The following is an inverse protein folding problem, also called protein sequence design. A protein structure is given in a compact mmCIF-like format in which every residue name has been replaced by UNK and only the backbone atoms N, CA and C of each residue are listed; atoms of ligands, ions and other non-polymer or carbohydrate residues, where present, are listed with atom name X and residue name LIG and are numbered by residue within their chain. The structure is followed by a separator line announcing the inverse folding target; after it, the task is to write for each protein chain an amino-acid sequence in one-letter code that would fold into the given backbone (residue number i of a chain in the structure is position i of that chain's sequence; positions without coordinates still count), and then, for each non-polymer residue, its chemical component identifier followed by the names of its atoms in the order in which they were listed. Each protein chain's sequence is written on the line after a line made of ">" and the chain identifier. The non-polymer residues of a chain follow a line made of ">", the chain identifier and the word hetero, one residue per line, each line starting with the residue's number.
data_IF_206857368036
#
_entry.id   IF_206857368036
#
_cell.length_a   1.000
_cell.length_b   1.000
_cell.length_c   1.000
_cell.angle_alpha   90.00
_cell.angle_beta   90.00
_cell.angle_gamma   90.00
#
_symmetry.space_group_name_H-M   'P 1'
#
loop_
_entity.id
_entity.type
_entity.pdbx_description
1 polymer ?
#
# COMPACT_ATOMS: atom_id res chain seq x y z
N UNK A 1 -36.71 -31.41 66.16
CA UNK A 1 -34.77 -31.38 66.34
C UNK A 1 -34.26 -31.75 65.27
N UNK A 2 -33.44 -30.70 64.90
CA UNK A 2 -32.34 -31.01 64.33
C UNK A 2 -32.27 -31.57 62.57
N UNK A 3 -32.32 -31.24 61.01
CA UNK A 3 -31.37 -29.88 61.01
C UNK A 3 -29.99 -30.59 59.74
N UNK A 4 -29.58 -30.25 59.11
CA UNK A 4 -28.69 -30.57 58.00
C UNK A 4 -29.22 -31.52 56.53
N UNK A 5 -29.28 -31.02 55.51
CA UNK A 5 -28.64 -30.42 54.53
C UNK A 5 -27.11 -30.00 54.44
N UNK A 6 -26.92 -30.74 53.41
CA UNK A 6 -25.68 -31.11 52.41
C UNK A 6 -26.10 -31.05 51.42
N UNK A 7 -25.33 -29.75 50.09
CA UNK A 7 -25.57 -29.63 48.95
C UNK A 7 -24.75 -30.29 48.51
N UNK A 8 -24.73 -31.10 47.22
CA UNK A 8 -23.69 -31.93 46.30
C UNK A 8 -24.16 -30.41 45.44
N UNK A 9 -22.90 -29.20 45.24
CA UNK A 9 -22.37 -28.40 44.39
C UNK A 9 -22.26 -29.49 42.92
N UNK A 10 -22.90 -29.62 41.57
CA UNK A 10 -22.39 -30.09 40.39
C UNK A 10 -22.13 -28.20 40.14
N UNK A 11 -20.99 -28.44 39.29
CA UNK A 11 -20.31 -27.27 38.86
C UNK A 11 -20.39 -27.33 37.00
N UNK A 12 -22.09 -26.72 37.08
CA UNK A 12 -22.26 -27.02 35.54
C UNK A 12 -21.07 -24.95 34.90
N UNK A 13 -19.93 -25.39 34.28
CA UNK A 13 -19.35 -24.69 33.74
C UNK A 13 -20.00 -24.18 32.31
N UNK A 14 -20.77 -23.27 32.93
CA UNK A 14 -20.77 -22.14 31.67
C UNK A 14 -20.43 -21.18 31.08
N UNK A 15 -20.06 -22.31 29.85
CA UNK A 15 -19.26 -21.32 28.58
C UNK A 15 -20.29 -19.92 28.34
N UNK A 16 -19.60 -18.77 28.48
CA UNK A 16 -20.31 -17.10 28.54
C UNK A 16 -19.69 -17.41 27.03
N UNK A 17 -21.06 -17.53 26.21
CA UNK A 17 -20.78 -17.00 24.56
C UNK A 17 -21.50 -15.34 25.08
N UNK A 18 -20.65 -14.31 24.99
CA UNK A 18 -21.24 -12.94 25.28
C UNK A 18 -21.35 -12.92 24.03
N UNK A 19 -22.36 -12.86 23.81
CA UNK A 19 -23.15 -11.70 22.84
C UNK A 19 -23.56 -10.52 23.07
N UNK A 20 -22.60 -9.92 22.03
CA UNK A 20 -22.79 -8.10 22.15
C UNK A 20 -23.40 -7.81 21.40
N UNK A 21 -25.12 -8.18 21.75
CA UNK A 21 -26.22 -6.92 20.77
C UNK A 21 -25.94 -5.89 19.99
N UNK A 22 -25.77 -5.85 18.76
CA UNK A 22 -25.35 -4.25 18.17
C UNK A 22 -27.26 -3.26 18.43
N UNK A 23 -26.94 -2.70 18.65
CA UNK A 23 -28.08 -1.30 18.58
C UNK A 23 -27.97 -1.17 17.01
N UNK A 24 -29.43 -1.40 16.55
CA UNK A 24 -29.93 -0.60 15.54
C UNK A 24 -29.62 -1.06 14.02
N UNK A 25 -29.90 -1.72 13.49
CA UNK A 25 -30.99 -1.63 11.82
C UNK A 25 -29.44 -1.47 10.83
N UNK A 26 -28.85 -2.37 10.52
CA UNK A 26 -28.50 -2.73 8.86
C UNK A 26 -28.97 -4.03 8.63
N UNK A 27 -28.83 -4.59 7.61
CA UNK A 27 -29.29 -6.06 7.25
C UNK A 27 -27.99 -6.85 7.89
N UNK A 28 -29.11 -7.98 8.70
CA UNK A 28 -27.94 -8.35 9.64
C UNK A 28 -27.47 -9.57 8.87
N UNK A 29 -26.31 -9.20 8.34
CA UNK A 29 -25.38 -10.15 7.14
C UNK A 29 -24.70 -11.26 8.45
N UNK A 30 -24.75 -12.75 7.86
CA UNK A 30 -24.36 -13.38 8.34
C UNK A 30 -22.27 -13.16 8.73
N UNK A 31 -21.75 -12.75 9.86
CA UNK A 31 -20.26 -12.67 9.98
C UNK A 31 -19.28 -13.48 10.48
N UNK A 32 -18.46 -13.76 10.27
CA UNK A 32 -16.92 -14.04 11.09
C UNK A 32 -16.30 -13.66 11.07
N UNK A 33 -15.07 -13.53 12.02
CA UNK A 33 -14.22 -12.72 12.84
C UNK A 33 -13.18 -13.53 12.13
N UNK A 34 -12.09 -12.40 11.61
CA UNK A 34 -10.36 -12.53 11.60
C UNK A 34 -9.60 -11.85 12.50
N UNK A 35 -8.78 -11.93 13.07
CA UNK A 35 -7.98 -11.77 13.94
C UNK A 35 -6.31 -12.30 14.37
N UNK A 36 -5.14 -11.43 14.45
CA UNK A 36 -3.80 -12.08 14.11
C UNK A 36 -3.51 -11.61 15.01
N UNK A 37 -3.59 -11.08 15.93
CA UNK A 37 -2.97 -10.10 17.64
C UNK A 37 -2.97 -8.56 17.32
N UNK A 38 -2.51 -8.52 15.86
CA UNK A 38 -2.28 -6.91 15.40
C UNK A 38 -3.89 -6.26 15.25
N UNK A 39 -4.61 -6.98 14.31
CA UNK A 39 -5.59 -6.27 13.43
C UNK A 39 -6.56 -7.54 13.78
N UNK A 40 -8.06 -6.85 14.21
CA UNK A 40 -9.53 -7.99 14.21
C UNK A 40 -10.71 -7.15 13.68
N UNK A 41 -11.57 -7.83 12.43
CA UNK A 41 -12.51 -6.96 12.48
C UNK A 41 -13.11 -8.38 11.99
N UNK A 42 -14.64 -8.41 12.09
CA UNK A 42 -15.62 -8.31 11.23
C UNK A 42 -15.88 -8.67 10.14
N UNK A 43 -16.32 -9.63 9.01
CA UNK A 43 -16.41 -9.46 7.71
C UNK A 43 -17.47 -10.48 7.35
N UNK A 44 -18.21 -10.40 6.29
CA UNK A 44 -19.51 -11.26 5.36
C UNK A 44 -19.21 -12.69 5.51
N UNK A 45 -19.67 -13.66 5.87
CA UNK A 45 -19.39 -15.26 5.86
C UNK A 45 -19.26 -15.65 4.58
N UNK A 46 -19.71 -15.35 4.03
CA UNK A 46 -19.51 -15.31 2.43
C UNK A 46 -18.02 -15.47 2.18
N UNK A 47 -17.59 -14.56 2.24
CA UNK A 47 -15.47 -14.17 2.25
C UNK A 47 -15.27 -15.48 2.18
N UNK A 48 -14.09 -15.72 1.51
CA UNK A 48 -12.97 -16.57 1.50
C UNK A 48 -11.90 -15.96 1.96
N UNK A 49 -11.39 -16.49 2.44
CA UNK A 49 -9.62 -15.89 2.52
C UNK A 49 -8.81 -16.36 1.38
N UNK A 50 -8.53 -15.74 0.66
CA UNK A 50 -7.26 -16.19 -0.75
C UNK A 50 -5.99 -15.82 -0.04
N UNK A 51 -4.90 -16.45 -0.81
CA UNK A 51 -3.27 -16.30 -0.25
C UNK A 51 -3.19 -14.62 -0.54
N UNK A 52 -2.57 -13.96 0.22
CA UNK A 52 -2.26 -12.58 1.02
C UNK A 52 -0.64 -12.19 -0.22
N UNK A 53 -0.38 -11.29 -0.91
CA UNK A 53 0.37 -11.12 -1.97
C UNK A 53 1.16 -9.58 -1.27
N UNK A 54 2.85 -9.45 -1.93
CA UNK A 54 2.78 -8.10 -1.31
C UNK A 54 3.41 -7.77 0.07
N UNK A 55 2.14 -6.81 0.19
CA UNK A 55 2.29 -5.85 1.50
C UNK A 55 0.99 -5.85 2.28
N UNK A 56 0.27 -7.16 1.60
CA UNK A 56 -1.03 -7.65 2.46
C UNK A 56 -1.23 -8.43 3.54
N UNK A 57 -1.54 -8.25 4.83
CA UNK A 57 -1.91 -8.88 6.09
C UNK A 57 -2.79 -10.25 5.63
N UNK A 58 -3.91 -9.73 5.04
CA UNK A 58 -5.06 -10.73 4.08
C UNK A 58 -5.70 -10.49 3.41
N UNK A 59 -6.34 -11.12 2.49
CA UNK A 59 -6.82 -10.93 1.31
C UNK A 59 -8.01 -11.72 1.52
N UNK A 60 -9.05 -11.44 1.02
CA UNK A 60 -10.56 -12.19 0.26
C UNK A 60 -11.25 -12.25 -0.52
N UNK A 61 -11.90 -12.40 -1.10
CA UNK A 61 -12.43 -12.80 -2.22
C UNK A 61 -14.09 -13.71 -1.38
N UNK A 62 -15.15 -12.70 -2.33
CA UNK A 62 -16.52 -13.10 -2.27
C UNK A 62 -16.89 -13.70 -3.71
N UNK A 63 -16.92 -14.96 -3.87
CA UNK A 63 -17.47 -15.66 -4.69
C UNK A 63 -19.09 -15.38 -5.48
N UNK A 64 -19.49 -14.17 -4.80
CA UNK A 64 -21.12 -14.27 -4.94
C UNK A 64 -21.07 -12.80 -5.95
N UNK A 65 -20.21 -11.83 -5.47
CA UNK A 65 -20.27 -10.76 -6.26
C UNK A 65 -19.58 -10.11 -6.83
N UNK A 66 -18.00 -11.06 -6.34
CA UNK A 66 -16.64 -11.31 -7.38
C UNK A 66 -15.99 -9.87 -6.70
N UNK A 67 -16.17 -9.36 -5.47
CA UNK A 67 -15.73 -8.36 -4.81
C UNK A 67 -14.35 -9.39 -4.35
N UNK A 68 -13.38 -8.19 -4.29
CA UNK A 68 -11.93 -8.73 -3.35
C UNK A 68 -11.42 -7.90 -2.90
N UNK A 69 -11.24 -7.88 -1.46
CA UNK A 69 -10.53 -7.42 -0.41
C UNK A 69 -8.94 -7.58 0.31
N UNK A 70 -8.71 -6.37 0.42
CA UNK A 70 -7.37 -6.84 0.61
C UNK A 70 -6.94 -5.89 2.14
N UNK A 71 -6.49 -6.51 2.91
CA UNK A 71 -6.07 -5.62 4.50
C UNK A 71 -4.82 -5.55 4.14
N UNK A 72 -3.78 -4.16 4.33
CA UNK A 72 -2.17 -3.64 4.20
C UNK A 72 -2.04 -3.65 5.27
N UNK A 73 -0.40 -3.21 5.62
CA UNK A 73 0.29 -3.08 6.63
C UNK A 73 1.34 -2.63 6.01
N UNK A 74 1.68 -1.20 6.06
CA UNK A 74 3.34 -0.87 5.76
C UNK A 74 3.60 0.18 6.90
N UNK A 75 4.73 -0.40 7.42
CA UNK A 75 5.70 0.59 8.71
C UNK A 75 5.91 1.98 8.00
N UNK A 76 5.97 3.66 8.36
CA UNK A 76 6.37 4.17 7.70
C UNK A 76 7.82 4.42 7.44
N UNK A 77 8.61 4.44 6.68
CA UNK A 77 9.85 4.67 6.22
C UNK A 77 10.41 6.29 6.77
N UNK A 78 11.83 6.66 7.35
CA UNK A 78 11.98 7.37 7.71
C UNK A 78 11.51 8.43 6.46
N UNK A 79 11.01 9.91 6.99
CA UNK A 79 10.88 11.28 6.30
C UNK A 79 9.95 10.76 5.09
N UNK A 80 9.36 9.73 5.39
CA UNK A 80 8.31 9.81 4.42
C UNK A 80 6.51 10.33 5.30
N UNK A 81 6.52 10.95 4.78
CA UNK A 81 4.83 11.99 5.41
C UNK A 81 3.57 11.48 4.64
N UNK A 82 2.59 10.58 5.07
CA UNK A 82 1.41 10.48 4.44
C UNK A 82 0.72 11.67 3.87
N UNK A 83 0.35 12.41 2.96
CA UNK A 83 -0.95 12.76 2.26
C UNK A 83 -1.95 12.69 3.55
N UNK A 84 -2.59 14.21 4.32
CA UNK A 84 -3.54 14.36 5.02
C UNK A 84 -4.97 13.07 4.83
N UNK A 85 -5.15 13.40 4.13
CA UNK A 85 -6.15 12.02 3.65
C UNK A 85 -6.06 11.02 2.46
N UNK A 86 -4.79 10.74 2.60
CA UNK A 86 -3.93 9.56 2.71
C UNK A 86 -4.04 9.22 0.29
N UNK A 87 -4.37 10.63 -0.38
CA UNK A 87 -4.47 10.68 -1.92
C UNK A 87 -3.14 10.82 -2.30
N UNK A 88 -2.48 10.31 -3.16
CA UNK A 88 -1.18 10.81 -3.46
C UNK A 88 -1.38 12.24 -4.36
N UNK A 89 -0.44 12.79 -4.07
CA UNK A 89 -0.54 14.25 -4.69
C UNK A 89 0.06 14.03 -5.81
N UNK A 90 0.11 13.67 -6.97
CA UNK A 90 0.85 13.22 -8.24
C UNK A 90 -0.62 12.51 -8.82
N UNK A 91 -1.75 11.57 -8.07
CA UNK A 91 -2.70 11.94 -8.82
C UNK A 91 -3.54 12.62 -9.42
N UNK A 92 -3.65 13.74 -8.90
CA UNK A 92 -4.46 15.16 -9.32
C UNK A 92 -3.62 15.38 -10.11
N UNK A 93 -2.44 15.47 -10.38
CA UNK A 93 -1.54 16.11 -11.67
C UNK A 93 -1.45 15.34 -12.72
N UNK A 94 -1.92 14.22 -13.16
CA UNK A 94 -1.29 13.16 -13.51
C UNK A 94 -2.39 12.22 -14.47
N UNK A 95 -2.26 11.39 -15.59
CA UNK A 95 -2.79 10.60 -16.06
C UNK A 95 -3.03 9.55 -15.07
N UNK A 96 -4.24 9.00 -14.62
CA UNK A 96 -4.58 8.17 -13.47
C UNK A 96 -5.69 7.32 -13.70
N UNK A 97 -6.08 6.76 -13.88
CA UNK A 97 -7.14 5.59 -13.74
C UNK A 97 -7.65 5.31 -12.70
N UNK A 98 -7.37 5.63 -12.09
CA UNK A 98 -8.38 6.66 -10.29
C UNK A 98 -8.52 8.02 -10.51
N UNK A 99 -9.63 8.24 -10.40
CA UNK A 99 -10.81 9.21 -10.40
C UNK A 99 -11.20 8.77 -8.77
N UNK A 100 -10.86 10.20 -8.01
CA UNK A 100 -11.35 10.55 -6.44
C UNK A 100 -12.81 11.26 -6.83
N UNK A 101 -14.16 10.30 -6.05
CA UNK A 101 -15.18 10.47 -5.96
C UNK A 101 -15.33 11.43 -4.66
N UNK A 102 -14.79 10.65 -3.98
CA UNK A 102 -15.63 10.83 -1.94
C UNK A 102 -14.12 10.76 -1.07
N UNK A 103 -14.15 11.68 -0.28
CA UNK A 103 -12.78 11.89 0.65
C UNK A 103 -13.50 11.74 2.00
N UNK A 104 -13.52 10.90 2.78
CA UNK A 104 -14.71 11.09 4.03
C UNK A 104 -14.00 10.94 5.17
N UNK A 105 -13.39 11.44 5.83
CA UNK A 105 -12.89 11.82 7.41
C UNK A 105 -13.77 10.95 8.04
N UNK A 106 -13.26 9.99 8.69
CA UNK A 106 -14.05 9.21 9.84
C UNK A 106 -13.32 8.82 11.03
N UNK A 107 -13.56 7.82 11.95
CA UNK A 107 -13.38 7.80 13.10
C UNK A 107 -13.26 6.08 13.30
N UNK A 108 -12.33 5.53 13.45
CA UNK A 108 -12.06 3.95 13.87
C UNK A 108 -11.70 3.69 15.08
N UNK A 109 -12.14 3.44 16.29
CA UNK A 109 -11.88 3.10 17.22
C UNK A 109 -11.13 4.15 17.73
N UNK A 110 -11.43 5.41 18.05
CA UNK A 110 -10.92 6.74 18.47
C UNK A 110 -9.71 6.95 17.97
N UNK A 111 -9.50 6.52 16.52
CA UNK A 111 -8.40 7.19 15.39
C UNK A 111 -8.82 7.43 14.28
N UNK A 112 -8.68 8.47 14.19
CA UNK A 112 -8.91 9.28 12.87
C UNK A 112 -8.24 8.12 11.80
N UNK A 113 -8.92 8.53 10.62
CA UNK A 113 -8.98 7.79 9.79
C UNK A 113 -9.99 8.59 8.36
N UNK A 114 -9.46 7.89 7.16
CA UNK A 114 -10.06 8.06 6.05
C UNK A 114 -11.12 6.97 5.46
N UNK A 115 -12.25 7.40 4.58
CA UNK A 115 -12.91 6.37 3.35
C UNK A 115 -12.70 7.22 2.10
N UNK A 116 -11.84 6.72 1.12
CA UNK A 116 -11.79 7.04 -0.12
C UNK A 116 -12.36 6.23 -0.93
N UNK A 117 -13.13 7.03 -1.71
CA UNK A 117 -14.07 6.56 -3.01
C UNK A 117 -13.28 7.09 -4.30
N UNK A 118 -12.97 5.79 -5.12
CA UNK A 118 -12.58 5.97 -6.71
C UNK A 118 -13.48 5.49 -7.82
N UNK A 119 -13.56 5.81 -9.09
CA UNK A 119 -13.69 5.26 -10.07
C UNK A 119 -12.06 5.06 -10.39
N UNK A 120 -12.57 3.43 -11.39
CA UNK A 120 -11.35 3.18 -11.53
C UNK A 120 -11.73 2.47 -13.28
N UNK A 121 -10.84 3.17 -14.45
CA UNK A 121 -11.06 2.85 -15.74
C UNK A 121 -9.95 1.61 -15.60
N UNK A 122 -10.60 0.38 -16.60
CA UNK A 122 -9.63 -0.16 -16.75
C UNK A 122 -10.23 -1.13 -17.94
N UNK A 123 -9.39 -1.24 -19.49
CA UNK A 123 -9.99 -2.34 -20.32
C UNK A 123 -11.04 -1.69 -20.68
N UNK A 124 -11.54 0.06 -20.89
CA UNK A 124 -12.98 0.47 -21.49
C UNK A 124 -13.70 0.52 -20.63
N UNK A 125 -13.89 -0.39 -19.43
CA UNK A 125 -14.74 -0.51 -18.37
C UNK A 125 -14.46 0.31 -16.90
N UNK A 126 -15.94 0.99 -16.41
CA UNK A 126 -15.10 2.00 -15.34
C UNK A 126 -15.89 0.91 -13.90
N UNK A 127 -14.90 0.28 -13.23
CA UNK A 127 -15.37 -0.11 -11.75
C UNK A 127 -15.34 1.16 -10.35
N UNK A 128 -15.27 0.60 -9.27
CA UNK A 128 -15.50 0.96 -8.04
C UNK A 128 -14.47 0.80 -7.07
N UNK A 129 -13.66 1.37 -6.32
CA UNK A 129 -12.49 1.20 -5.49
C UNK A 129 -12.73 1.95 -4.18
N UNK A 130 -13.21 1.42 -2.87
CA UNK A 130 -13.10 2.03 -2.12
C UNK A 130 -12.17 1.71 -1.20
N UNK A 131 -11.69 2.70 0.05
CA UNK A 131 -9.80 2.66 0.59
C UNK A 131 -10.52 2.99 1.70
N UNK A 132 -10.50 2.21 3.09
CA UNK A 132 -10.39 2.32 4.42
C UNK A 132 -8.64 3.09 4.94
N UNK A 133 -8.39 4.08 5.28
CA UNK A 133 -7.47 4.15 6.04
C UNK A 133 -7.26 4.87 6.88
N UNK A 134 -6.06 4.34 8.10
CA UNK A 134 -5.87 4.66 9.25
C UNK A 134 -4.32 4.65 9.50
N UNK A 135 -3.58 5.70 9.89
CA UNK A 135 -2.21 6.06 10.48
C UNK A 135 -2.59 5.61 12.37
N UNK A 136 -1.65 4.70 11.98
CA UNK A 136 -1.47 4.30 13.75
C UNK A 136 -0.21 3.28 14.40
N UNK A 137 0.51 3.59 15.05
CA UNK A 137 1.46 2.43 15.91
C UNK A 137 2.53 3.15 14.97
N UNK A 138 3.06 4.01 13.90
CA UNK A 138 4.00 4.42 13.11
C UNK A 138 3.92 3.14 11.74
N UNK A 139 2.51 3.09 11.57
CA UNK A 139 2.04 2.00 10.48
C UNK A 139 1.01 2.82 9.51
N UNK A 140 0.67 2.25 8.77
CA UNK A 140 -0.11 3.12 7.65
C UNK A 140 -1.43 1.76 6.97
N UNK A 141 -2.30 1.40 7.58
CA UNK A 141 -3.18 0.46 7.62
C UNK A 141 -4.49 1.04 5.98
N UNK A 142 -4.58 0.07 5.33
CA UNK A 142 -5.37 0.12 4.26
C UNK A 142 -6.58 -0.89 4.55
N UNK A 143 -7.68 -0.66 4.07
CA UNK A 143 -8.65 -2.04 3.49
C UNK A 143 -9.22 -1.83 2.73
N UNK A 144 -8.50 -2.36 1.39
CA UNK A 144 -9.06 -1.81 -0.16
C UNK A 144 -10.46 -3.03 -0.46
N UNK A 145 -11.16 -2.55 -1.09
CA UNK A 145 -12.61 -3.20 -1.65
C UNK A 145 -12.65 -3.19 -3.08
N UNK A 146 -12.26 -3.71 -3.80
CA UNK A 146 -12.38 -3.80 -5.71
C UNK A 146 -13.80 -4.20 -5.86
N UNK A 147 -14.69 -3.42 -6.45
CA UNK A 147 -15.99 -4.44 -6.70
C UNK A 147 -15.97 -4.20 -8.38
N UNK A 148 -16.42 -5.23 -8.86
CA UNK A 148 -16.04 -5.96 -10.25
C UNK A 148 -17.04 -5.08 -11.35
N UNK A 149 -17.86 -4.78 -11.09
CA UNK A 149 -19.33 -3.95 -11.79
C UNK A 149 -18.98 -3.23 -12.12
N UNK A 150 -19.59 -2.88 -13.52
CA UNK A 150 -19.63 -1.65 -14.36
C UNK A 150 -20.53 -0.40 -13.67
N UNK A 151 -21.57 -0.47 -12.87
CA UNK A 151 -22.60 0.37 -12.11
C UNK A 151 -22.95 -0.16 -10.97
N UNK A 152 -22.49 1.04 -10.04
CA UNK A 152 -22.92 1.15 -8.52
C UNK A 152 -23.55 3.10 -8.80
N UNK A 153 -24.36 2.51 -9.36
CA UNK A 153 -24.74 4.68 -9.55
C UNK A 153 -25.13 4.96 -7.93
N UNK A 154 -23.66 6.26 -8.43
CA UNK A 154 -23.98 7.24 -6.69
C UNK A 154 -25.66 6.96 -5.88
N UNK A 155 -26.40 7.23 -6.98
CA UNK A 155 -28.07 7.19 -6.91
C UNK A 155 -28.40 6.12 -5.77
N UNK A 156 -27.44 5.51 -5.74
CA UNK A 156 -27.78 4.08 -4.87
C UNK A 156 -27.43 4.26 -3.40
N UNK A 157 -26.05 4.71 -3.03
CA UNK A 157 -26.02 5.34 -1.98
C UNK A 157 -26.80 6.16 -1.04
N UNK A 158 -27.72 7.20 -1.72
CA UNK A 158 -28.43 7.68 -1.21
C UNK A 158 -30.04 7.55 -1.05
N UNK A 159 -30.06 6.38 -1.68
CA UNK A 159 -31.76 5.72 -1.46
C UNK A 159 -31.89 4.38 -1.18
N UNK A 160 -30.66 3.66 -0.44
CA UNK A 160 -31.06 1.99 0.09
C UNK A 160 -29.60 1.66 0.15
N UNK A 161 -29.12 0.74 1.36
CA UNK A 161 -27.85 0.20 1.58
C UNK A 161 -27.97 -1.19 0.71
N UNK A 162 -26.72 -1.20 -0.14
CA UNK A 162 -26.75 -2.65 -0.75
C UNK A 162 -25.90 -3.29 0.01
N UNK A 163 -25.89 -4.74 -0.39
CA UNK A 163 -25.20 -5.69 0.41
C UNK A 163 -23.78 -5.62 0.91
N UNK A 164 -23.28 -4.36 -0.27
CA UNK A 164 -21.66 -4.50 -0.34
C UNK A 164 -21.66 -2.97 0.69
N UNK A 165 -22.30 -1.87 0.64
CA UNK A 165 -22.19 -1.39 2.31
C UNK A 165 -22.35 -2.20 3.44
N UNK A 166 -23.50 -3.41 3.85
CA UNK A 166 -23.25 -3.70 4.98
C UNK A 166 -22.29 -4.78 4.80
N UNK A 167 -21.66 -5.05 3.86
CA UNK A 167 -20.07 -5.56 4.17
C UNK A 167 -19.33 -4.62 4.85
N UNK A 168 -19.00 -3.17 4.60
CA UNK A 168 -18.27 -2.20 4.37
C UNK A 168 -18.21 -2.10 6.02
N UNK A 169 -19.63 -1.52 5.76
CA UNK A 169 -19.90 -1.07 7.48
C UNK A 169 -19.64 -2.19 8.93
N UNK A 170 -19.78 -3.78 8.41
CA UNK A 170 -19.45 -4.76 9.41
C UNK A 170 -17.79 -4.60 9.41
N UNK A 171 -16.69 -4.35 8.33
CA UNK A 171 -15.76 -4.33 8.57
C UNK A 171 -15.35 -3.12 9.31
N UNK A 172 -15.90 -2.07 9.14
CA UNK A 172 -15.41 -0.14 9.54
C UNK A 172 -15.99 -0.25 11.26
N UNK A 173 -17.21 -0.66 11.33
CA UNK A 173 -17.58 -0.54 13.03
C UNK A 173 -16.70 -1.92 13.73
N UNK A 174 -16.39 -3.02 13.09
CA UNK A 174 -15.87 -3.70 13.92
C UNK A 174 -13.81 -3.75 14.10
N UNK A 175 -13.29 -2.78 13.28
CA UNK A 175 -12.33 -2.91 12.52
C UNK A 175 -11.71 -2.65 14.15
N UNK A 176 -10.54 -3.39 14.94
CA UNK A 176 -9.86 -2.82 15.91
C UNK A 176 -8.17 -3.07 15.04
N UNK A 177 -7.44 -2.03 15.62
CA UNK A 177 -5.74 -1.91 15.57
C UNK A 177 -5.50 -2.00 17.34
N UNK A 178 -4.60 -3.18 17.31
CA UNK A 178 -4.34 -3.12 18.81
C UNK A 178 -3.11 -2.15 19.16
N UNK A 179 -2.39 -1.66 20.02
CA UNK A 179 -1.28 -0.84 19.92
C UNK A 179 -0.09 -1.56 20.50
N UNK A 180 0.49 -2.15 19.45
CA UNK A 180 1.81 -2.98 19.82
C UNK A 180 2.97 -2.33 18.68
N UNK A 181 3.81 -2.43 19.14
CA UNK A 181 5.23 -1.94 18.43
C UNK A 181 5.10 -3.23 17.13
N UNK A 182 5.41 -2.49 15.92
CA UNK A 182 5.68 -3.43 14.54
C UNK A 182 7.13 -3.52 14.57
N UNK A 183 7.52 -4.73 14.19
CA UNK A 183 8.80 -4.88 12.91
C UNK A 183 9.07 -4.20 11.88
N UNK A 184 10.15 -3.23 12.14
CA UNK A 184 9.97 -2.84 10.82
C UNK A 184 10.22 -3.42 9.74
N UNK A 185 9.71 -3.10 9.30
CA UNK A 185 9.83 -3.74 7.04
C UNK A 185 10.81 -3.15 6.52
N UNK A 186 11.72 -3.14 6.73
CA UNK A 186 12.57 -1.79 5.67
C UNK A 186 12.42 -1.42 4.41
N UNK A 187 11.48 -2.70 3.62
CA UNK A 187 11.01 -2.47 2.29
C UNK A 187 9.55 -2.33 1.77
N UNK A 188 9.40 -0.80 1.18
CA UNK A 188 8.40 -0.37 1.57
C UNK A 188 7.09 -0.41 0.02
N UNK A 189 8.21 -0.67 -0.80
CA UNK A 189 7.92 -0.95 -2.52
C UNK A 189 8.93 -1.76 -3.54
N UNK A 190 8.06 -2.37 -4.97
CA UNK A 190 8.73 -3.01 -5.42
C UNK A 190 9.28 -2.26 -6.81
N UNK A 191 10.32 -2.09 -7.61
CA UNK A 191 10.90 -1.72 -8.93
C UNK A 191 10.85 -2.92 -9.97
N UNK A 192 9.75 -2.97 -10.83
CA UNK A 192 10.16 -3.56 -11.79
C UNK A 192 10.74 -3.05 -13.17
N UNK A 193 11.61 -3.89 -14.30
CA UNK A 193 11.73 -3.46 -15.28
C UNK A 193 12.13 -4.32 -16.26
N UNK A 194 10.54 -4.14 -17.39
CA UNK A 194 10.12 -5.33 -17.57
C UNK A 194 11.73 -5.50 -18.62
N UNK A 195 11.32 -4.71 -19.26
CA UNK A 195 13.20 -4.25 -20.23
C UNK A 195 14.01 -5.69 -19.95
N UNK A 196 14.61 -5.66 -18.53
CA UNK A 196 15.66 -6.39 -18.38
C UNK A 196 15.18 -7.85 -17.24
N UNK A 197 14.30 -7.79 -17.34
CA UNK A 197 13.59 -9.26 -16.80
C UNK A 197 13.62 -8.97 -15.05
N UNK A 198 14.11 -8.32 -14.36
CA UNK A 198 13.87 -7.94 -13.60
C UNK A 198 12.86 -7.32 -12.67
N UNK A 199 12.77 -7.70 -11.24
CA UNK A 199 12.41 -7.16 -10.08
C UNK A 199 12.75 -7.28 -9.03
N UNK A 200 12.88 -5.69 -7.75
CA UNK A 200 13.59 -5.57 -7.15
C UNK A 200 13.05 -4.84 -5.90
N UNK A 201 13.06 -5.48 -4.56
CA UNK A 201 12.59 -4.45 -3.32
C UNK A 201 13.66 -3.04 -3.35
N UNK A 202 12.27 -2.54 -3.20
CA UNK A 202 13.32 -0.81 -3.05
C UNK A 202 13.28 -0.49 -1.16
N UNK A 203 14.50 -0.49 -1.02
CA UNK A 203 14.67 -0.53 0.64
C UNK A 203 14.68 1.10 0.96
N UNK A 204 14.32 1.56 2.54
CA UNK A 204 15.44 2.85 2.49
C UNK A 204 16.58 2.82 3.88
N UNK A 205 16.57 1.53 4.23
CA UNK A 205 17.78 1.08 5.34
C UNK A 205 18.92 1.17 4.85
N UNK A 206 19.33 0.41 3.44
CA UNK A 206 20.67 -0.03 2.99
C UNK A 206 20.91 0.06 1.43
N UNK A 207 21.58 0.10 0.78
CA UNK A 207 21.85 -0.45 -0.14
C UNK A 207 22.81 -1.69 -0.33
N UNK A 208 23.23 -2.25 0.55
CA UNK A 208 23.98 -3.13 0.64
C UNK A 208 22.94 -4.41 0.70
N UNK A 209 21.68 -4.49 0.52
CA UNK A 209 20.55 -6.24 0.74
C UNK A 209 20.94 -6.35 -0.62
N UNK A 210 20.66 -8.13 -0.82
CA UNK A 210 20.05 -8.70 -1.73
C UNK A 210 18.96 -8.55 -2.48
N UNK A 211 18.88 -8.55 -3.84
CA UNK A 211 17.42 -8.71 -4.62
C UNK A 211 16.89 -7.71 -4.29
N UNK A 212 17.61 -6.52 -4.19
CA UNK A 212 16.62 -4.65 -3.49
C UNK A 212 17.91 -3.68 -4.26
N UNK A 213 16.75 -2.16 -4.28
CA UNK A 213 17.47 -0.89 -4.77
C UNK A 213 17.78 -0.35 -3.03
N UNK A 214 18.39 0.43 -3.28
CA UNK A 214 18.13 1.49 -2.50
C UNK A 214 17.17 2.54 -2.93
N UNK A 215 16.22 3.57 -2.08
CA UNK A 215 15.64 4.68 -2.24
C UNK A 215 16.55 5.60 -1.50
N UNK A 216 16.87 7.03 -2.11
CA UNK A 216 17.19 8.06 -1.84
C UNK A 216 16.63 8.52 -0.33
N UNK A 217 16.83 7.56 0.61
CA UNK A 217 16.32 8.06 2.16
C UNK A 217 16.94 9.18 3.14
N UNK A 218 18.60 9.49 2.43
CA UNK A 218 19.11 10.06 3.35
C UNK A 218 20.11 9.60 4.62
N UNK A 219 20.17 8.25 4.64
CA UNK A 219 21.04 7.61 5.60
C UNK A 219 22.53 7.97 5.45
N UNK A 220 23.02 8.64 6.58
CA UNK A 220 24.28 9.06 7.16
C UNK A 220 24.46 10.63 6.28
N UNK A 221 24.27 11.31 6.18
CA UNK A 221 24.07 12.74 5.32
C UNK A 221 24.96 12.88 4.33
N UNK A 222 25.62 11.74 3.60
CA UNK A 222 26.51 11.57 2.75
C UNK A 222 25.51 11.57 1.57
N UNK A 223 24.54 10.74 0.93
CA UNK A 223 23.42 11.49 0.29
C UNK A 223 22.16 12.25 0.12
N UNK A 224 21.65 12.63 -0.99
CA UNK A 224 20.90 13.13 -1.39
C UNK A 224 19.40 12.82 -0.66
N UNK A 225 18.58 13.42 -0.47
CA UNK A 225 17.48 12.67 -0.09
C UNK A 225 16.35 12.85 -1.35
N UNK A 226 15.70 12.32 -1.81
CA UNK A 226 14.77 12.41 -2.67
C UNK A 226 13.14 11.86 -2.03
N UNK A 227 12.21 12.51 -3.40
CA UNK A 227 10.62 12.24 -2.72
C UNK A 227 10.63 10.64 -2.79
N UNK A 228 9.50 10.43 -2.47
CA UNK A 228 8.74 8.73 -2.40
C UNK A 228 7.76 8.89 -3.01
N UNK A 229 7.18 7.80 -3.56
CA UNK A 229 6.65 7.39 -5.10
C UNK A 229 5.21 8.39 -4.36
N UNK A 230 4.48 8.63 -5.69
CA UNK A 230 3.34 9.51 -4.94
C UNK A 230 3.50 10.74 -4.45
N UNK A 231 4.59 11.31 -3.92
CA UNK A 231 5.03 13.00 -3.62
C UNK A 231 5.36 14.02 -5.43
N UNK A 232 4.95 14.77 -4.83
CA UNK A 232 4.85 16.37 -5.78
C UNK A 232 6.60 16.17 -5.87
N UNK A 233 7.25 15.35 -6.34
CA UNK A 233 8.89 15.32 -6.48
C UNK A 233 10.00 14.37 -7.17
N UNK A 234 10.94 14.40 -7.44
CA UNK A 234 11.76 13.26 -7.91
C UNK A 234 11.89 12.11 -7.14
N UNK A 235 11.63 11.30 -7.14
CA UNK A 235 12.05 9.75 -6.78
C UNK A 235 13.27 9.34 -7.28
N UNK A 236 14.14 9.11 -6.08
CA UNK A 236 15.54 8.56 -6.77
C UNK A 236 15.57 7.27 -6.12
N UNK A 237 16.32 6.14 -7.19
CA UNK A 237 16.40 4.93 -6.86
C UNK A 237 17.92 4.87 -6.84
N UNK A 238 18.98 4.14 -6.42
CA UNK A 238 20.26 3.76 -6.23
C UNK A 238 20.50 1.97 -6.39
N UNK A 239 21.35 1.57 -7.34
CA UNK A 239 21.19 0.06 -7.08
C UNK A 239 23.12 -0.20 -7.69
N UNK A 240 23.83 -0.97 -7.05
CA UNK A 240 24.77 -1.80 -7.30
C UNK A 240 24.97 -2.29 -9.10
N UNK A 241 25.85 -1.83 -9.54
CA UNK A 241 26.31 -2.27 -10.96
C UNK A 241 26.98 -3.90 -10.64
N UNK A 242 27.42 -3.81 -9.49
CA UNK A 242 28.61 -5.45 -10.23
C UNK A 242 28.87 -6.35 -8.35
N UNK A 243 27.62 -5.65 -7.18
CA UNK A 243 27.62 -6.29 -5.92
C UNK A 243 25.96 -6.87 -5.58
N UNK A 244 26.00 -7.03 -4.25
CA UNK A 244 24.39 -7.40 -3.71
C UNK A 244 23.26 -7.60 -5.09
N UNK A 245 23.32 -8.73 -5.41
CA UNK A 245 22.58 -8.92 -6.99
C UNK A 245 22.68 -8.51 -8.17
N UNK A 246 23.05 -7.12 -7.78
CA UNK A 246 24.00 -6.05 -9.09
C UNK A 246 22.70 -5.74 -10.09
N UNK A 247 21.70 -4.71 -8.84
CA UNK A 247 19.99 -5.06 -9.37
C UNK A 247 20.17 -3.67 -10.83
N UNK A 248 21.29 -3.10 -10.55
CA UNK A 248 21.49 -2.55 -12.60
C UNK A 248 23.03 -2.89 -12.85
N UNK A 249 23.13 -4.20 -12.89
CA UNK A 249 24.33 -4.73 -13.64
C UNK A 249 24.10 -4.59 -15.38
N UNK A 250 22.72 -4.20 -15.49
CA UNK A 250 22.39 -4.22 -17.13
C UNK A 250 21.80 -2.63 -17.42
N UNK A 251 21.61 -1.63 -16.32
CA UNK A 251 21.10 -0.54 -16.37
C UNK A 251 21.37 0.45 -17.71
N UNK A 252 22.15 0.02 -18.89
CA UNK A 252 22.93 0.98 -19.94
C UNK A 252 22.19 0.06 -21.08
N UNK A 253 21.61 -1.25 -20.80
CA UNK A 253 20.59 -1.30 -21.91
C UNK A 253 19.16 -0.58 -22.03
N UNK A 254 18.79 -0.08 -20.86
CA UNK A 254 17.35 0.90 -20.92
C UNK A 254 17.59 1.94 -22.05
N UNK A 255 16.51 2.03 -22.89
CA UNK A 255 16.89 2.99 -23.74
C UNK A 255 15.00 3.86 -23.73
N UNK A 256 15.20 5.34 -24.78
CA UNK A 256 14.18 6.04 -24.25
C UNK A 256 13.00 5.03 -24.86
N UNK A 257 12.08 5.45 -23.87
CA UNK A 257 10.66 4.60 -24.45
C UNK A 257 10.26 3.22 -23.35
N UNK A 258 11.67 2.88 -23.22
CA UNK A 258 11.12 1.88 -22.20
C UNK A 258 10.89 2.38 -20.78
N UNK A 259 9.78 0.95 -20.10
CA UNK A 259 8.77 1.31 -18.98
C UNK A 259 9.70 0.63 -17.80
N UNK A 260 9.45 1.54 -16.78
CA UNK A 260 10.14 1.28 -15.01
C UNK A 260 8.97 1.22 -14.26
N UNK A 261 8.33 0.41 -13.39
CA UNK A 261 6.68 0.13 -12.62
C UNK A 261 7.30 -0.07 -10.96
N UNK A 262 6.94 0.89 -10.64
CA UNK A 262 6.45 0.99 -9.01
C UNK A 262 5.59 0.57 -8.79
N UNK A 263 5.56 -0.85 -7.38
CA UNK A 263 4.39 -1.00 -6.98
C UNK A 263 4.65 -0.57 -5.16
N UNK A 264 4.18 0.26 -5.44
CA UNK A 264 4.13 1.16 -4.03
C UNK A 264 3.26 0.84 -3.26
N UNK A 265 3.78 0.18 -2.06
CA UNK A 265 2.83 -0.38 -0.86
C UNK A 265 2.64 0.57 0.21
N UNK A 266 3.18 1.87 0.09
CA UNK A 266 2.51 2.96 0.99
C UNK A 266 1.05 3.43 0.69
N UNK A 267 1.11 4.13 -0.66
CA UNK A 267 -0.27 4.26 -1.58
C UNK A 267 -0.56 3.47 -2.01
N UNK A 268 -0.74 1.97 -1.77
CA UNK A 268 -1.01 0.85 -2.40
C UNK A 268 -1.71 1.30 -4.43
N UNK A 269 -0.37 1.90 -4.78
CA UNK A 269 -0.67 1.99 -6.32
C UNK A 269 0.25 2.11 -7.06
N UNK A 270 -0.14 1.47 -8.15
CA UNK A 270 1.15 1.26 -9.03
C UNK A 270 1.58 2.42 -10.23
N UNK A 271 3.16 3.28 -10.00
CA UNK A 271 3.28 4.22 -10.43
C UNK A 271 4.33 3.58 -12.01
N UNK A 272 3.81 3.91 -13.06
CA UNK A 272 4.05 3.58 -14.43
C UNK A 272 4.76 4.64 -14.80
N UNK A 273 6.28 4.24 -15.34
CA UNK A 273 7.55 5.49 -15.60
C UNK A 273 7.83 4.94 -17.23
N UNK A 274 8.66 5.93 -17.90
CA UNK A 274 9.02 6.02 -19.19
C UNK A 274 10.35 6.42 -19.08
N UNK A 275 11.44 5.62 -19.32
CA UNK A 275 12.29 6.13 -19.73
C UNK A 275 12.49 7.24 -20.80
N UNK A 276 13.55 8.40 -20.20
CA UNK A 276 13.62 9.99 -21.40
C UNK A 276 14.95 9.68 -21.30
N UNK A 277 15.80 9.75 -20.85
CA UNK A 277 17.39 9.78 -20.74
C UNK A 277 18.21 9.05 -20.44
N UNK A 278 19.42 8.10 -20.97
CA UNK A 278 19.93 7.24 -20.47
C UNK A 278 21.63 7.77 -20.10
N UNK A 279 21.71 8.92 -21.08
CA UNK A 279 23.12 9.83 -21.34
C UNK A 279 23.64 10.81 -19.80
N UNK A 280 23.02 10.21 -19.07
CA UNK A 280 23.47 11.24 -17.90
C UNK A 280 24.65 10.50 -17.10
N UNK A 281 25.91 10.84 -17.53
CA UNK A 281 27.45 10.14 -16.40
C UNK A 281 28.41 11.34 -15.97
N UNK A 282 28.48 11.35 -14.68
CA UNK A 282 29.09 12.38 -13.95
C UNK A 282 30.25 11.66 -13.19
N UNK A 283 31.22 12.19 -13.24
CA UNK A 283 32.87 11.85 -12.99
C UNK A 283 33.02 12.52 -11.75
N UNK A 284 31.62 13.62 -11.78
CA UNK A 284 32.22 14.57 -10.23
C UNK A 284 31.17 14.23 -8.99
N UNK A 285 30.55 12.98 -9.03
CA UNK A 285 29.10 12.78 -8.14
C UNK A 285 29.59 13.23 -6.83
N UNK A 286 30.53 13.01 -6.80
CA UNK A 286 31.27 13.06 -4.70
C UNK A 286 31.01 14.21 -4.53
N UNK A 287 31.53 15.19 -5.65
CA UNK A 287 31.19 16.96 -4.88
C UNK A 287 29.94 17.72 -5.91
N UNK A 288 29.00 17.09 -6.64
CA UNK A 288 28.11 17.76 -7.60
C UNK A 288 27.19 16.44 -7.62
N UNK A 289 26.37 16.36 -6.31
CA UNK A 289 25.41 15.29 -6.08
C UNK A 289 24.07 15.15 -7.09
N UNK A 290 23.70 14.27 -7.45
CA UNK A 290 22.42 14.53 -7.81
C UNK A 290 20.69 15.07 -7.16
N UNK A 291 19.85 15.33 -8.01
CA UNK A 291 19.47 16.42 -7.22
C UNK A 291 17.72 15.87 -7.36
N UNK A 292 17.04 15.61 -6.59
CA UNK A 292 15.98 15.60 -6.35
C UNK A 292 14.78 16.49 -6.32
N UNK A 293 14.54 17.42 -7.00
CA UNK A 293 13.63 18.82 -7.31
C UNK A 293 12.23 17.95 -6.91
N UNK A 294 11.92 19.07 -6.06
CA UNK A 294 10.27 19.22 -6.00
C UNK A 294 9.85 19.63 -7.38
N UNK A 295 8.13 19.69 -7.72
CA UNK A 295 7.32 19.70 -8.77
C UNK A 295 7.63 18.79 -9.93
N UNK A 296 8.45 18.04 -9.83
CA UNK A 296 8.83 17.18 -10.76
C UNK A 296 8.50 15.76 -10.70
N UNK A 297 7.63 14.99 -11.55
CA UNK A 297 7.18 13.46 -11.91
C UNK A 297 8.47 12.98 -12.38
N UNK A 298 9.55 12.59 -11.92
CA UNK A 298 10.62 11.89 -12.18
C UNK A 298 10.99 10.66 -11.84
N UNK A 299 11.39 9.83 -11.82
CA UNK A 299 12.37 8.52 -11.20
C UNK A 299 13.49 8.74 -11.88
N UNK A 300 14.19 8.10 -10.69
CA UNK A 300 15.68 8.61 -11.37
C UNK A 300 16.92 7.47 -11.19
N UNK A 301 17.40 6.03 -12.16
CA UNK A 301 17.90 5.34 -11.04
C UNK A 301 18.99 5.53 -11.46
N UNK A 302 20.17 4.98 -10.62
CA UNK A 302 21.54 5.83 -10.13
C UNK A 302 22.25 4.57 -9.72
N UNK A 303 23.45 4.49 -10.65
CA UNK A 303 24.22 3.17 -10.41
C UNK A 303 25.60 3.72 -10.56
N UNK A 304 26.74 2.86 -9.66
CA UNK A 304 28.46 3.42 -10.20
C UNK A 304 28.67 3.03 -11.16
N UNK A 305 29.84 3.83 -11.92
CA UNK A 305 30.21 3.35 -13.38
C UNK A 305 31.72 3.33 -13.86
N UNK A 306 32.22 2.78 -14.64
CA UNK A 306 31.93 1.59 -15.33
C UNK A 306 31.89 0.39 -14.67
N UNK A 307 30.91 -0.46 -15.37
CA UNK A 307 31.14 -2.51 -14.46
C UNK A 307 32.64 -2.26 -13.66
N UNK A 308 32.18 -2.66 -12.10
CA UNK A 308 33.19 -2.92 -11.37
C UNK A 308 33.96 -2.03 -10.84
N UNK A 309 34.06 -0.65 -11.28
CA UNK A 309 34.42 0.90 -10.87
C UNK A 309 33.43 2.06 -10.16
N UNK A 310 34.34 2.99 -9.55
CA UNK A 310 33.27 3.96 -9.14
C UNK A 310 33.74 5.39 -10.14
N UNK A 311 34.55 4.99 -10.80
CA UNK A 311 34.89 6.45 -11.82
C UNK A 311 34.18 7.28 -12.03
N UNK A 312 32.45 6.86 -11.82
CA UNK A 312 31.93 7.80 -12.25
C UNK A 312 30.38 7.06 -11.82
N UNK A 313 29.19 8.29 -12.08
CA UNK A 313 27.53 7.76 -11.69
C UNK A 313 27.18 7.88 -13.11
N UNK A 314 25.93 6.54 -13.00
CA UNK A 314 25.26 6.49 -14.32
C UNK A 314 24.18 6.76 -13.76
N UNK A 315 22.93 7.50 -14.70
CA UNK A 315 22.04 7.93 -14.33
C UNK A 315 21.14 7.52 -15.59
N UNK A 316 19.87 6.80 -15.24
CA UNK A 316 18.53 6.83 -16.11
C UNK A 316 17.50 7.53 -15.56
N UNK A 317 17.10 8.60 -16.17
CA UNK A 317 15.95 9.98 -15.93
C UNK A 317 14.82 8.99 -16.82
N UNK A 318 13.83 8.89 -16.13
CA UNK A 318 11.98 8.22 -16.29
C UNK A 318 10.91 9.70 -15.98
N UNK A 319 10.13 9.92 -16.73
CA UNK A 319 9.01 10.68 -16.52
C UNK A 319 7.55 9.66 -16.14
N UNK A 320 7.17 10.08 -15.27
CA UNK A 320 5.95 9.11 -14.51
C UNK A 320 4.93 9.70 -15.67
N UNK A 321 4.09 7.88 -16.50
CA UNK A 321 3.50 7.64 -17.35
C UNK A 321 2.15 7.57 -17.07
N UNK A 322 2.02 6.73 -16.13
CA UNK A 322 0.49 6.72 -15.29
C UNK A 322 0.50 6.20 -13.49
N UNK A 323 -0.72 6.37 -13.44
CA UNK A 323 -1.12 5.46 -11.78
C UNK A 323 -2.02 4.79 -12.04
N UNK A 324 -2.12 3.67 -11.12
CA UNK A 324 -3.12 2.42 -11.26
C UNK A 324 -3.46 2.32 -10.34
N UNK A 325 -4.56 1.56 -9.51
CA UNK A 325 -5.11 0.62 -8.35
C UNK A 325 -3.29 -0.50 -8.61
N UNK A 326 -2.85 -0.72 -7.27
CA UNK A 326 -1.94 -1.74 -6.99
C UNK A 326 -2.62 -3.22 -7.52
N UNK A 327 -3.77 -3.42 -7.33
CA UNK A 327 -4.90 -4.72 -7.07
C UNK A 327 -5.73 -4.46 -8.17
#
# INVERSE_FOLDING_TARGET
>A
MKKYIIFGIVIFAAIILVFTLPFGNANNIETKHYENGEISFDYPATWQEVSAQGSEVVAFEDNESGLNVTVNRQTIPPGYNPPENFVPELMEESESNLKLLANDKIEINGKEGYDNTYNVEKNGSTTEQRELWVNTNGALYSIIYNYPQEEIKVESFLNGESENDAAFEAVRNSLNINNTTLTSTPSFATVNIPKLGVTWNIRYDTLNALNSVYHYSALGNSLPKSFYPGENGSVGLLGHHTCYSAPFDNIDKLQTGDTVIINDYLTQKKYTYQVVSTDDLRYDYTTNLIEFPAGKKELVLGTCWPEGYTAAERYVHCTLSSIDPLN
#
